data_IF_802796193905
#
_entry.id   IF_802796193905
#
_cell.length_a   1.000
_cell.length_b   1.000
_cell.length_c   1.000
_cell.angle_alpha   90.00
_cell.angle_beta   90.00
_cell.angle_gamma   90.00
#
_symmetry.space_group_name_H-M   'P 1'
#
loop_
_entity.id
_entity.type
_entity.pdbx_description
1 polymer ?
#
# COMPACT_ATOMS: atom_id res chain seq x y z
N UNK A 1 5.27 -17.12 -4.76
CA UNK A 1 4.25 -15.93 -5.39
C UNK A 1 2.80 -15.64 -4.71
N UNK A 2 2.37 -14.63 -4.90
CA UNK A 2 1.41 -13.63 -3.98
C UNK A 2 0.48 -13.31 -4.33
N UNK A 3 -0.86 -13.36 -4.39
CA UNK A 3 -2.09 -12.44 -5.02
C UNK A 3 -2.51 -11.70 -3.67
N UNK A 4 -3.32 -10.91 -5.03
CA UNK A 4 -3.68 -9.80 -4.07
C UNK A 4 -5.42 -9.62 -4.16
N UNK A 5 -6.67 -9.79 -2.93
CA UNK A 5 -7.62 -9.72 -3.17
C UNK A 5 -8.29 -8.68 -2.36
N UNK A 6 -9.17 -8.60 -2.68
CA UNK A 6 -9.92 -7.53 -1.57
C UNK A 6 -9.66 -8.33 -0.09
N UNK A 7 -10.38 -8.04 1.14
CA UNK A 7 -10.72 -8.13 2.52
C UNK A 7 -12.45 -8.81 2.56
N UNK A 8 -12.69 -9.73 2.85
CA UNK A 8 -13.87 -10.16 3.02
C UNK A 8 -13.95 -9.78 4.96
N UNK A 9 -15.81 -10.21 5.40
CA UNK A 9 -15.34 -9.75 6.97
C UNK A 9 -15.46 -11.23 8.07
N UNK A 10 -14.78 -12.16 6.56
CA UNK A 10 -14.61 -13.53 7.72
C UNK A 10 -13.05 -13.09 8.11
N UNK A 11 -12.26 -12.12 7.51
CA UNK A 11 -10.97 -11.84 7.22
C UNK A 11 -10.63 -11.38 8.95
N UNK A 12 -11.93 -10.77 9.75
CA UNK A 12 -11.82 -9.73 10.35
C UNK A 12 -11.11 -10.26 11.66
N UNK A 13 -11.23 -12.27 12.44
CA UNK A 13 -10.48 -12.07 13.42
C UNK A 13 -8.78 -12.08 13.55
N UNK A 14 -8.04 -12.09 11.76
CA UNK A 14 -7.10 -12.51 11.43
C UNK A 14 -6.32 -11.01 11.71
N UNK A 15 -7.14 -10.23 11.07
CA UNK A 15 -6.86 -8.45 11.28
C UNK A 15 -6.65 -8.29 12.63
N UNK A 16 -7.40 -8.77 13.24
CA UNK A 16 -7.80 -8.86 15.05
C UNK A 16 -6.34 -8.77 16.00
N UNK A 17 -5.51 -9.86 15.57
CA UNK A 17 -4.58 -9.99 16.19
C UNK A 17 -3.14 -9.13 15.81
N UNK A 18 -3.82 -8.47 14.72
CA UNK A 18 -2.65 -7.46 14.17
C UNK A 18 -2.93 -5.87 14.62
N UNK A 19 -4.18 -5.76 14.87
CA UNK A 19 -4.78 -4.56 15.32
C UNK A 19 -5.29 -4.54 16.59
N UNK A 20 -4.89 -4.84 17.64
CA UNK A 20 -5.38 -5.61 18.73
C UNK A 20 -5.98 -4.72 19.83
N UNK A 21 -6.07 -3.11 19.26
CA UNK A 21 -6.46 -2.09 20.20
C UNK A 21 -7.86 -1.86 19.48
N UNK A 22 -8.35 -2.87 18.43
CA UNK A 22 -9.79 -2.30 18.07
C UNK A 22 -10.15 -3.75 17.85
N UNK A 23 -11.74 -3.53 18.27
CA UNK A 23 -12.88 -4.58 18.40
C UNK A 23 -12.96 -4.90 17.30
N UNK A 24 -13.88 -6.46 17.40
CA UNK A 24 -13.62 -6.75 15.70
C UNK A 24 -15.31 -6.24 15.64
N UNK A 25 -15.97 -5.38 15.64
CA UNK A 25 -16.73 -4.12 15.15
C UNK A 25 -16.36 -3.45 14.57
N UNK A 26 -15.20 -3.16 15.39
CA UNK A 26 -14.58 -1.31 14.30
C UNK A 26 -13.54 -2.31 13.03
N UNK A 27 -13.08 -3.49 12.91
CA UNK A 27 -12.48 -4.15 12.00
C UNK A 27 -13.35 -4.42 11.21
N UNK A 28 -14.75 -5.06 11.20
CA UNK A 28 -15.67 -5.54 10.09
C UNK A 28 -16.30 -3.93 9.81
N UNK A 29 -16.16 -2.84 10.51
CA UNK A 29 -16.68 -2.01 9.73
C UNK A 29 -15.38 -0.92 9.26
N UNK A 30 -13.82 -1.19 9.21
CA UNK A 30 -12.84 -0.73 8.54
C UNK A 30 -12.77 -1.73 6.95
N UNK A 31 -12.85 -3.13 7.46
CA UNK A 31 -13.33 -3.79 6.30
C UNK A 31 -14.11 -3.31 4.91
N UNK A 32 -15.55 -2.95 5.70
CA UNK A 32 -16.37 -2.68 5.15
C UNK A 32 -16.37 -1.02 4.39
N UNK A 33 -15.48 -0.13 4.79
CA UNK A 33 -15.19 0.94 4.31
C UNK A 33 -13.80 0.97 3.48
N UNK A 34 -13.04 0.07 3.47
CA UNK A 34 -12.07 -0.31 2.44
C UNK A 34 -12.63 -0.60 1.20
N UNK A 35 -14.13 -1.93 1.17
CA UNK A 35 -14.29 -2.30 0.26
C UNK A 35 -15.33 -1.18 -0.74
N UNK A 36 -15.68 -0.12 -0.05
CA UNK A 36 -16.37 0.71 -0.67
C UNK A 36 -15.33 1.85 -2.09
N UNK A 37 -14.47 0.92 -1.77
CA UNK A 37 -13.81 1.56 -3.26
C UNK A 37 -13.76 3.14 -3.36
N UNK A 38 -13.85 3.73 -2.14
CA UNK A 38 -13.86 5.89 -2.13
C UNK A 38 -13.38 5.71 -0.66
N UNK A 39 -11.86 6.76 -0.69
CA UNK A 39 -12.19 7.44 0.07
C UNK A 39 -12.02 8.80 0.42
N UNK A 40 -12.64 10.23 0.34
CA UNK A 40 -12.44 11.47 0.40
C UNK A 40 -13.31 11.68 -0.43
N UNK A 41 -14.20 10.86 -1.79
CA UNK A 41 -14.69 10.90 -2.67
C UNK A 41 -13.02 10.65 -4.21
N UNK A 42 -12.30 9.92 -3.48
CA UNK A 42 -11.38 9.79 -4.47
C UNK A 42 -11.50 8.29 -4.70
N UNK A 43 -10.57 7.40 -5.45
CA UNK A 43 -10.51 5.86 -5.57
C UNK A 43 -9.22 5.57 -4.48
N UNK A 44 -9.95 4.50 -3.26
CA UNK A 44 -9.07 3.78 -2.66
C UNK A 44 -9.43 2.37 -2.69
N UNK A 45 -8.34 1.92 -2.64
CA UNK A 45 -8.39 0.14 -2.17
C UNK A 45 -7.80 -0.40 -0.72
N UNK A 46 -8.27 -1.07 -0.33
CA UNK A 46 -7.20 -1.80 0.62
C UNK A 46 -7.15 -3.31 0.16
N UNK A 47 -6.17 -4.31 -0.15
CA UNK A 47 -6.09 -5.34 -0.35
C UNK A 47 -5.47 -5.96 0.25
N UNK A 48 -5.68 -7.08 0.58
CA UNK A 48 -4.84 -8.08 1.42
C UNK A 48 -3.78 -8.53 0.59
N UNK A 49 -2.65 -8.96 0.85
CA UNK A 49 -1.51 -9.87 0.23
C UNK A 49 -1.33 -11.16 0.57
N UNK A 50 -1.87 -11.80 -0.16
CA UNK A 50 -1.91 -13.27 0.19
C UNK A 50 -0.81 -14.09 -0.21
N UNK A 51 -0.45 -15.41 0.45
CA UNK A 51 0.82 -16.49 0.09
C UNK A 51 0.17 -17.27 0.77
N UNK A 52 0.59 -18.41 0.01
CA UNK A 52 0.12 -19.92 0.57
C UNK A 52 -1.03 -20.02 0.98
N UNK A 53 -2.01 -19.18 1.07
CA UNK A 53 -3.51 -19.11 1.63
C UNK A 53 -3.55 -18.23 2.99
N UNK A 54 -2.59 -17.61 3.74
CA UNK A 54 -2.33 -16.34 4.24
C UNK A 54 -2.45 -14.96 4.42
N UNK A 55 -2.56 -14.62 4.78
CA UNK A 55 -2.96 -12.78 4.91
C UNK A 55 -1.28 -12.80 5.43
N UNK A 56 -0.65 -12.10 4.59
CA UNK A 56 0.76 -12.17 5.46
C UNK A 56 1.02 -10.15 5.19
N UNK A 57 0.36 -9.59 4.79
CA UNK A 57 0.13 -7.96 4.71
C UNK A 57 -1.06 -7.14 3.97
N UNK A 58 -0.89 -6.27 3.83
CA UNK A 58 -1.68 -5.17 3.35
C UNK A 58 -0.97 -4.66 2.11
N UNK A 59 -1.98 -4.05 1.10
CA UNK A 59 -1.32 -3.09 0.07
C UNK A 59 -2.72 -2.12 0.03
N UNK A 60 -2.66 -0.85 -0.38
CA UNK A 60 -3.52 0.25 -0.51
C UNK A 60 -3.28 0.39 -1.81
N UNK A 61 -4.17 1.21 -2.15
CA UNK A 61 -4.02 1.97 -3.68
C UNK A 61 -4.89 3.62 -3.03
N UNK A 62 -4.13 4.94 -3.61
CA UNK A 62 -5.04 5.65 -2.85
C UNK A 62 -4.95 6.84 -4.05
N UNK A 63 -5.79 7.46 -4.72
CA UNK A 63 -5.62 8.59 -6.15
C UNK A 63 -5.37 10.01 -5.12
N UNK A 64 -4.91 10.54 -5.60
CA UNK A 64 -4.17 11.47 -5.84
C UNK A 64 -5.28 12.57 -6.82
N UNK A 65 -4.84 12.31 -8.22
CA UNK A 65 -5.71 12.86 -9.14
C UNK A 65 -6.05 11.88 -10.36
N UNK A 66 -6.79 12.36 -11.52
CA UNK A 66 -7.02 11.28 -12.40
C UNK A 66 -5.63 10.90 -12.96
N UNK A 67 -4.63 11.27 -12.68
CA UNK A 67 -3.59 10.44 -13.38
C UNK A 67 -2.29 9.89 -12.39
N UNK A 68 -3.06 10.49 -11.23
CA UNK A 68 -1.69 10.07 -10.27
C UNK A 68 -2.01 9.16 -8.88
N UNK A 69 -1.56 8.11 -8.27
CA UNK A 69 -2.01 7.60 -7.28
C UNK A 69 -0.59 7.06 -6.29
N UNK A 70 -1.20 6.93 -5.01
CA UNK A 70 -0.17 6.12 -4.19
C UNK A 70 -0.19 4.80 -4.31
N UNK A 71 0.54 3.86 -4.01
CA UNK A 71 0.58 2.78 -3.23
C UNK A 71 1.32 2.03 -2.24
N UNK A 72 0.80 2.01 -1.21
CA UNK A 72 1.43 1.55 0.57
C UNK A 72 1.13 0.30 0.55
N UNK A 73 2.36 -0.34 0.69
CA UNK A 73 2.15 -1.86 1.09
C UNK A 73 2.86 -2.00 2.59
N UNK A 74 2.51 -2.92 3.24
CA UNK A 74 2.83 -3.24 4.93
C UNK A 74 2.76 -4.70 4.62
N UNK A 75 4.23 -5.03 4.57
CA UNK A 75 4.20 -6.26 5.26
C UNK A 75 4.87 -7.09 6.39
N UNK A 76 3.28 -7.76 7.19
CA UNK A 76 3.36 -8.11 8.40
C UNK A 76 4.56 -8.95 8.99
N UNK A 77 5.16 -8.39 9.97
CA UNK A 77 6.26 -8.49 10.99
C UNK A 77 7.24 -9.92 10.45
N UNK A 78 5.57 -11.41 11.10
CA UNK A 78 6.58 -12.41 10.67
C UNK A 78 6.88 -13.07 9.41
N UNK A 79 6.20 -12.54 8.62
CA UNK A 79 6.72 -12.07 6.92
C UNK A 79 7.56 -12.10 6.41
N UNK A 80 8.17 -10.35 6.69
CA UNK A 80 9.15 -9.79 6.22
C UNK A 80 10.39 -10.73 5.63
N UNK A 81 10.90 -10.04 4.68
CA UNK A 81 12.21 -10.48 3.87
C UNK A 81 12.28 -11.63 3.17
N UNK A 82 10.88 -11.85 2.82
CA UNK A 82 10.61 -12.57 1.68
C UNK A 82 10.10 -12.29 -0.31
N UNK A 83 10.28 -11.00 -0.18
CA UNK A 83 10.10 -10.28 -1.33
C UNK A 83 8.26 -9.69 -1.49
N UNK A 84 7.38 -10.56 -0.35
CA UNK A 84 6.51 -10.12 -0.48
C UNK A 84 6.24 -8.56 -1.00
N UNK A 85 6.84 -7.75 -0.21
CA UNK A 85 6.49 -5.94 -0.77
C UNK A 85 7.11 -5.98 -2.25
N UNK A 86 8.03 -6.64 -2.45
CA UNK A 86 7.76 -5.99 -3.91
C UNK A 86 7.13 -6.95 -4.75
N UNK A 87 6.59 -7.83 -4.50
CA UNK A 87 5.95 -8.59 -5.68
C UNK A 87 4.26 -8.18 -5.76
N UNK A 88 3.85 -7.62 -4.14
CA UNK A 88 2.66 -6.95 -3.99
C UNK A 88 2.63 -5.84 -4.71
N UNK A 89 3.64 -5.14 -4.71
CA UNK A 89 3.94 -3.36 -5.31
C UNK A 89 4.06 -3.60 -7.29
N UNK A 90 4.32 -4.59 -7.23
CA UNK A 90 4.70 -5.48 -9.00
C UNK A 90 3.23 -5.43 -9.87
N UNK A 91 2.43 -6.27 -8.51
CA UNK A 91 1.06 -6.74 -8.89
C UNK A 91 0.34 -5.91 -9.05
N UNK A 92 0.55 -4.27 -7.60
CA UNK A 92 -0.60 -3.18 -7.96
C UNK A 92 -0.44 -2.15 -8.87
N UNK A 93 1.16 -2.04 -9.43
CA UNK A 93 1.26 -1.15 -10.96
C UNK A 93 0.47 -2.00 -11.95
N UNK A 94 0.25 -2.91 -12.26
CA UNK A 94 -1.10 -3.31 -13.39
C UNK A 94 -2.36 -3.21 -13.14
N UNK A 95 -2.65 -3.16 -11.91
CA UNK A 95 -4.06 -2.81 -11.31
C UNK A 95 -4.22 -0.96 -11.56
N UNK A 96 -3.42 -0.55 -11.11
CA UNK A 96 -2.89 1.15 -11.41
C UNK A 96 -3.27 1.38 -12.68
N UNK A 97 -2.40 0.75 -13.56
CA UNK A 97 -2.57 0.87 -15.09
C UNK A 97 -3.48 0.47 -15.59
N UNK A 98 -3.72 -0.64 -15.36
CA UNK A 98 -5.49 -1.10 -15.92
C UNK A 98 -6.60 0.18 -15.94
N UNK A 99 -6.65 0.54 -14.12
CA UNK A 99 -7.11 2.29 -13.76
C UNK A 99 -6.88 3.43 -14.88
N UNK A 100 -6.05 3.36 -15.72
CA UNK A 100 -5.57 4.35 -16.64
C UNK A 100 -4.49 5.42 -15.40
N UNK A 101 -4.11 5.05 -14.66
CA UNK A 101 -3.47 6.09 -13.98
C UNK A 101 -1.82 6.31 -14.54
N UNK A 102 -1.46 7.07 -14.43
CA UNK A 102 0.15 7.25 -15.04
C UNK A 102 1.06 7.62 -14.61
N UNK A 103 1.00 7.80 -12.99
CA UNK A 103 2.30 8.27 -12.67
C UNK A 103 2.35 7.34 -10.95
N UNK A 104 2.28 6.74 -10.51
CA UNK A 104 2.88 6.42 -8.99
C UNK A 104 3.81 7.64 -8.27
N UNK A 105 3.39 7.90 -6.98
CA UNK A 105 4.07 9.09 -6.58
C UNK A 105 3.89 8.54 -5.08
N UNK A 106 5.22 8.56 -4.31
CA UNK A 106 5.06 7.76 -2.68
C UNK A 106 6.58 9.40 -2.46
N UNK A 107 5.80 9.28 -0.92
CA UNK A 107 6.05 10.10 -0.13
C UNK A 107 7.46 8.99 1.02
N UNK A 108 8.52 9.23 0.62
CA UNK A 108 9.19 8.68 1.69
C UNK A 108 9.67 8.93 2.38
N UNK A 109 10.38 8.50 3.58
CA UNK A 109 11.15 9.12 4.95
C UNK A 109 12.37 8.92 4.20
N UNK A 110 13.47 10.30 4.78
CA UNK A 110 14.64 9.40 4.16
C UNK A 110 15.64 9.22 5.21
N UNK A 111 15.27 8.48 6.37
CA UNK A 111 15.60 7.45 7.26
C UNK A 111 14.96 6.21 7.33
N UNK A 112 14.15 6.03 5.90
CA UNK A 112 13.57 4.89 5.96
C UNK A 112 14.52 3.85 4.78
N UNK A 113 15.62 3.45 4.78
CA UNK A 113 16.59 2.95 3.44
C UNK A 113 15.99 1.75 3.36
N UNK A 114 15.50 1.18 3.60
CA UNK A 114 14.47 -0.35 3.42
C UNK A 114 13.67 0.15 2.09
N UNK A 115 12.69 0.85 2.74
CA UNK A 115 11.85 1.54 1.59
C UNK A 115 12.37 2.14 0.49
N UNK A 116 13.47 3.00 0.93
CA UNK A 116 14.40 3.69 -0.35
C UNK A 116 14.52 2.72 -1.13
N UNK A 117 15.28 1.63 -0.66
CA UNK A 117 16.20 0.95 -1.49
C UNK A 117 15.07 0.36 -2.54
N UNK A 118 14.07 -0.67 -1.96
CA UNK A 118 12.90 -1.31 -2.97
C UNK A 118 12.08 -0.45 -3.87
N UNK A 119 12.28 1.07 -3.68
CA UNK A 119 11.63 1.89 -4.64
C UNK A 119 12.35 2.59 -5.53
N UNK A 120 13.52 2.44 -5.41
CA UNK A 120 14.34 2.28 -6.30
C UNK A 120 15.01 1.53 -7.15
N UNK A 121 14.93 -0.08 -6.66
CA UNK A 121 14.96 -1.17 -7.44
C UNK A 121 13.43 -1.23 -8.29
N UNK A 122 12.75 -0.70 -8.26
CA UNK A 122 10.88 -1.08 -9.07
C UNK A 122 11.14 0.17 -9.93
N UNK A 123 12.39 0.73 -10.15
CA UNK A 123 12.38 1.87 -11.00
C UNK A 123 11.58 3.46 -10.75
N UNK A 124 11.51 3.83 -9.08
CA UNK A 124 10.99 5.05 -9.23
C UNK A 124 13.03 5.73 -9.04
N UNK A 125 12.41 7.19 -9.42
CA UNK A 125 12.76 8.40 -9.31
C UNK A 125 12.69 9.55 -8.57
N UNK A 126 13.46 10.01 -8.02
CA UNK A 126 13.21 11.01 -6.93
C UNK A 126 14.32 12.37 -7.46
N UNK A 127 14.14 13.79 -7.52
CA UNK A 127 14.40 14.82 -7.38
C UNK A 127 15.96 15.25 -6.43
N UNK A 128 15.29 14.26 -5.05
CA UNK A 128 16.49 14.23 -3.86
C UNK A 128 15.83 15.86 -3.13
N UNK A 129 15.13 15.83 -3.44
CA UNK A 129 14.55 17.11 -2.81
C UNK A 129 14.25 16.91 -1.56
N UNK A 130 14.17 17.23 -0.17
CA UNK A 130 13.40 17.25 1.34
C UNK A 130 12.97 17.87 1.71
N UNK A 131 11.32 17.70 2.26
CA UNK A 131 10.79 18.46 3.01
C UNK A 131 10.06 17.97 4.10
N UNK A 132 9.63 18.50 4.89
CA UNK A 132 8.86 18.24 6.27
C UNK A 132 7.59 18.08 6.18
N UNK A 133 6.91 17.21 6.27
CA UNK A 133 5.53 16.64 5.93
C UNK A 133 4.26 17.18 7.09
N UNK A 134 3.00 16.81 7.00
CA UNK A 134 1.89 16.89 8.35
C UNK A 134 2.80 17.13 9.53
N UNK A 135 3.29 15.42 9.58
CA UNK A 135 3.81 14.74 10.75
C UNK A 135 4.77 15.13 11.34
N UNK A 136 5.98 16.09 10.31
CA UNK A 136 6.96 16.13 10.90
C UNK A 136 7.82 15.32 10.86
N UNK A 137 7.85 14.86 10.16
CA UNK A 137 8.63 13.68 9.18
C UNK A 137 9.64 14.63 7.80
N UNK A 138 10.69 14.59 7.90
CA UNK A 138 11.51 14.72 6.60
C UNK A 138 11.12 13.22 5.63
N UNK A 139 10.78 13.85 5.06
CA UNK A 139 10.54 13.04 3.62
C UNK A 139 11.17 13.65 1.99
N UNK A 140 10.94 12.32 1.16
CA UNK A 140 11.39 12.60 -0.31
C UNK A 140 10.20 12.17 -0.99
N UNK A 141 9.70 12.49 -2.66
CA UNK A 141 8.71 12.17 -3.64
C UNK A 141 9.78 11.38 -4.26
N UNK A 142 8.95 10.38 -4.40
CA UNK A 142 9.77 9.36 -5.29
C UNK A 142 8.06 8.97 -6.32
N UNK A 143 8.78 9.00 -7.59
CA UNK A 143 7.69 9.23 -8.73
C UNK A 143 8.37 7.93 -9.69
N UNK A 144 7.33 7.13 -10.09
CA UNK A 144 7.23 6.08 -11.57
C UNK A 144 6.18 6.33 -12.26
N UNK A 145 6.49 6.55 -13.42
CA UNK A 145 5.72 6.28 -14.88
C UNK A 145 5.29 4.58 -15.04
N UNK A 146 3.70 4.81 -15.29
CA UNK A 146 3.48 3.52 -15.27
C UNK A 146 3.25 3.09 -17.02
N UNK A 147 3.87 4.24 -17.94
CA UNK A 147 3.82 4.17 -18.71
C UNK A 147 4.75 3.02 -20.10
#
# INVERSE_FOLDING_TARGET
>A
MITLRRFAVEDAPYLQERYSNFSREQIEGMIHEWNSGKFDGRYFEMLAIISGGRIVGTISLYEHSSDVISIGPEVFEPYRKNGYGREAMLNAFKIAADREYKIVSQQIRTDNAVSIALHLSLGFETSGAVYTNAKENQVAIYLKSLL
#
